data_IF_161852411334
#
_entry.id   IF_161852411334
#
_cell.length_a   1.000
_cell.length_b   1.000
_cell.length_c   1.000
_cell.angle_alpha   90.00
_cell.angle_beta   90.00
_cell.angle_gamma   90.00
#
_symmetry.space_group_name_H-M   'P 1'
#
loop_
_entity.id
_entity.type
_entity.pdbx_description
1 polymer ?
#
# COMPACT_ATOMS: atom_id res chain seq x y z
N UNK A 1 -17.10 1.61 -6.63
CA UNK A 1 -16.61 0.24 -6.55
C UNK A 1 -15.40 0.93 -5.85
N UNK A 2 -14.68 1.46 -4.87
CA UNK A 2 -13.32 1.45 -4.97
C UNK A 2 -12.18 0.67 -4.92
N UNK A 3 -11.06 0.65 -5.71
CA UNK A 3 -10.00 0.10 -5.79
C UNK A 3 -9.26 0.84 -4.51
N UNK A 4 -8.82 -0.76 -3.84
CA UNK A 4 -7.57 0.03 -2.86
C UNK A 4 -6.47 -1.19 -2.52
N UNK A 5 -5.35 -0.93 -2.25
CA UNK A 5 -4.56 -1.96 -1.42
C UNK A 5 -5.24 -2.92 -0.84
N UNK A 6 -4.69 -4.17 -0.92
CA UNK A 6 -5.26 -5.27 0.42
C UNK A 6 -3.82 -5.69 1.14
N UNK A 7 -3.27 -5.34 2.55
CA UNK A 7 -2.58 -5.98 3.07
C UNK A 7 -2.65 -7.45 3.09
N UNK A 8 -1.70 -8.18 3.14
CA UNK A 8 -1.66 -9.55 2.67
C UNK A 8 -2.09 -10.26 1.43
N UNK A 9 -2.86 -9.32 0.55
CA UNK A 9 -3.01 -9.69 -0.72
C UNK A 9 -1.39 -9.99 -1.51
N UNK A 10 -1.32 -10.44 -2.80
CA UNK A 10 -0.65 -10.63 -3.99
C UNK A 10 -0.77 -9.82 -5.35
N UNK A 11 0.30 -9.22 -5.84
CA UNK A 11 0.75 -9.28 -7.42
C UNK A 11 -0.12 -8.21 -7.43
N UNK A 12 -0.08 -7.13 -7.08
CA UNK A 12 -1.04 -5.42 -7.23
C UNK A 12 -0.38 -4.97 -8.26
N UNK A 13 1.06 -5.21 -8.84
CA UNK A 13 1.41 -4.42 -9.48
C UNK A 13 1.01 -4.84 -10.85
N UNK A 14 0.95 -6.27 -10.81
CA UNK A 14 0.59 -6.98 -12.67
C UNK A 14 -0.90 -6.16 -13.16
N UNK A 15 -1.46 -5.54 -12.26
CA UNK A 15 -2.36 -4.83 -12.96
C UNK A 15 -2.63 -3.41 -12.52
N UNK A 16 -1.16 -2.59 -12.33
CA UNK A 16 -1.26 -1.14 -11.65
C UNK A 16 -0.52 -0.28 -12.48
N UNK A 17 -0.65 0.96 -12.23
CA UNK A 17 -0.01 2.00 -13.10
C UNK A 17 0.37 3.18 -12.31
N UNK A 18 0.99 3.70 -13.04
CA UNK A 18 2.15 4.90 -12.13
C UNK A 18 2.41 4.66 -10.55
N UNK A 19 2.75 3.81 -10.49
CA UNK A 19 3.38 2.91 -8.89
C UNK A 19 4.72 4.33 -8.73
N UNK A 20 4.42 4.61 -7.40
CA UNK A 20 5.08 5.55 -6.93
C UNK A 20 5.01 5.24 -5.47
N UNK A 21 6.25 5.68 -4.63
CA UNK A 21 6.32 6.20 -3.04
C UNK A 21 7.11 7.36 -2.83
N UNK A 22 5.96 8.08 -2.12
CA UNK A 22 5.86 9.43 -1.72
C UNK A 22 6.34 9.24 0.01
N UNK A 23 6.94 10.63 0.61
CA UNK A 23 7.02 10.28 2.57
C UNK A 23 5.79 11.89 2.25
N UNK A 24 4.66 11.82 3.43
CA UNK A 24 3.61 12.21 3.20
C UNK A 24 3.53 13.14 4.68
N UNK A 25 3.56 14.60 4.89
CA UNK A 25 2.98 14.77 6.39
C UNK A 25 4.50 15.04 6.68
N UNK A 26 3.99 15.78 8.43
CA UNK A 26 5.29 16.09 9.16
C UNK A 26 5.82 15.25 9.52
N UNK A 27 5.39 13.71 9.78
CA UNK A 27 6.26 12.82 10.24
C UNK A 27 6.72 12.01 9.02
N UNK A 28 7.02 12.31 7.73
CA UNK A 28 7.44 11.87 6.64
C UNK A 28 6.71 10.04 6.19
N UNK A 29 5.40 10.12 6.68
CA UNK A 29 4.96 8.89 6.30
C UNK A 29 4.93 8.06 5.24
N UNK A 30 5.60 6.84 4.42
CA UNK A 30 5.72 6.61 3.51
C UNK A 30 4.86 5.72 2.94
N UNK A 31 4.16 6.61 1.77
CA UNK A 31 3.07 6.78 1.08
C UNK A 31 3.17 6.03 -0.33
N UNK A 32 2.58 4.87 -0.33
CA UNK A 32 2.64 4.02 -2.12
C UNK A 32 1.54 4.42 -2.56
N UNK A 33 1.37 5.46 -3.53
CA UNK A 33 0.71 5.90 -4.49
C UNK A 33 0.65 4.90 -5.90
N UNK A 34 -0.78 4.23 -6.96
CA UNK A 34 -0.96 3.49 -7.77
C UNK A 34 -2.34 3.78 -8.38
N UNK A 35 -2.22 3.83 -9.76
CA UNK A 35 -3.66 3.66 -10.54
C UNK A 35 -3.95 2.15 -10.70
N UNK A 36 -4.86 1.98 -9.42
CA UNK A 36 -5.53 0.51 -9.47
C UNK A 36 -6.61 0.21 -10.65
N UNK A 37 -6.59 -0.80 -11.59
CA UNK A 37 -7.33 -1.56 -12.68
C UNK A 37 -8.42 -2.07 -11.48
N UNK A 38 -10.08 -1.56 -11.70
CA UNK A 38 -11.30 -1.83 -11.08
C UNK A 38 -11.45 -3.44 -12.21
N UNK A 39 -12.63 -3.93 -11.67
CA UNK A 39 -13.59 -4.97 -12.46
C UNK A 39 -14.17 -4.11 -13.82
N UNK A 40 -13.99 -3.25 -14.47
CA UNK A 40 -14.69 -2.50 -15.14
C UNK A 40 -13.03 -2.59 -16.12
N UNK A 41 -11.84 -2.52 -15.98
CA UNK A 41 -10.71 -2.42 -16.34
C UNK A 41 -10.13 -0.98 -16.36
N UNK A 42 -11.23 0.53 -15.20
CA UNK A 42 -10.77 1.59 -15.32
C UNK A 42 -9.46 1.42 -13.95
N UNK A 43 -8.65 2.59 -14.38
CA UNK A 43 -7.93 3.02 -13.40
C UNK A 43 -8.29 3.75 -12.57
N UNK A 44 -8.29 3.82 -10.99
CA UNK A 44 -8.62 4.06 -9.90
C UNK A 44 -7.16 4.48 -8.83
N UNK A 45 -7.22 5.62 -8.59
CA UNK A 45 -6.08 6.38 -7.92
C UNK A 45 -6.39 5.53 -6.73
N UNK A 46 -5.30 5.13 -6.32
CA UNK A 46 -5.49 4.19 -4.71
C UNK A 46 -4.18 4.80 -4.02
N UNK A 47 -4.12 4.58 -2.64
CA UNK A 47 -3.03 5.06 -1.86
C UNK A 47 -3.01 3.99 -0.34
N UNK A 48 -1.77 3.92 -0.01
CA UNK A 48 -1.17 3.09 1.41
C UNK A 48 -0.51 3.70 2.18
N UNK A 49 -0.77 3.95 2.93
CA UNK A 49 0.10 3.93 4.10
C UNK A 49 0.98 2.77 4.47
N UNK A 50 2.46 2.70 4.16
CA UNK A 50 3.43 1.60 4.38
C UNK A 50 3.42 1.23 5.67
N UNK A 51 3.62 2.05 6.49
CA UNK A 51 4.37 2.49 8.00
C UNK A 51 3.10 1.43 8.77
N UNK A 52 1.48 1.51 8.42
CA UNK A 52 0.38 0.62 8.46
C UNK A 52 1.24 -0.61 9.04
N UNK A 53 1.57 -1.46 8.14
CA UNK A 53 2.05 -2.60 8.23
C UNK A 53 3.47 -3.24 8.13
N UNK A 54 4.64 -2.62 7.69
CA UNK A 54 5.77 -2.51 7.59
C UNK A 54 6.81 -2.13 8.64
N UNK A 55 7.21 -2.64 9.18
CA UNK A 55 8.15 -2.04 10.47
C UNK A 55 9.99 -2.41 9.76
N UNK A 56 10.64 -1.30 10.49
CA UNK A 56 11.98 -2.06 10.41
C UNK A 56 12.91 -2.72 11.95
N UNK A 57 13.21 -3.44 11.45
CA UNK A 57 13.78 -3.85 13.21
C UNK A 57 15.55 -5.00 12.81
N UNK A 58 15.90 -4.48 13.42
CA UNK A 58 17.46 -4.84 13.41
C UNK A 58 17.87 -4.50 12.33
N UNK A 59 17.76 -3.37 11.50
CA UNK A 59 18.05 -3.49 9.86
C UNK A 59 17.17 -4.14 8.68
N UNK A 60 16.05 -5.22 9.52
CA UNK A 60 15.33 -5.65 8.74
C UNK A 60 14.39 -5.49 8.30
N UNK A 61 13.43 -5.27 7.22
CA UNK A 61 12.22 -5.05 7.10
C UNK A 61 11.07 -6.20 7.33
N UNK A 62 10.53 -5.98 8.51
CA UNK A 62 9.06 -7.00 8.99
C UNK A 62 7.83 -7.02 8.35
N UNK A 63 7.12 -7.54 7.98
CA UNK A 63 5.51 -7.27 8.14
C UNK A 63 5.11 -7.74 10.01
N UNK A 64 4.88 -6.68 10.01
CA UNK A 64 4.77 -6.50 11.78
C UNK A 64 3.10 -7.61 12.18
N UNK A 65 3.13 -8.70 12.66
CA UNK A 65 1.89 -9.17 13.06
C UNK A 65 0.41 -8.22 13.39
N UNK A 66 1.51 -7.12 14.47
CA UNK A 66 1.00 -6.32 15.33
C UNK A 66 -0.04 -5.50 14.74
N UNK A 67 0.29 -5.00 13.67
CA UNK A 67 -0.36 -3.76 12.70
C UNK A 67 -1.29 -4.57 12.00
N UNK A 68 -1.74 -5.76 11.83
CA UNK A 68 -3.31 -6.53 11.37
C UNK A 68 -4.52 -5.46 11.80
N UNK A 69 -5.51 -4.83 10.85
CA UNK A 69 -6.57 -4.19 11.51
C UNK A 69 -7.03 -5.49 12.20
N UNK A 70 -8.09 -5.00 13.61
CA UNK A 70 -8.30 -6.27 13.83
C UNK A 70 -9.91 -6.27 13.10
N UNK A 71 -10.25 -7.35 12.57
CA UNK A 71 -11.35 -7.71 11.99
C UNK A 71 -12.86 -7.26 12.69
#
# INVERSE_FOLDING_TARGET
MACRFIWGGENFAESAENISLSFEGPDSVPVLHAGLSNASGRLVDAKVNLSEHIGNRDASFLVDPKFRPHS
#
